data_IF_241870266039
#
_entry.id   IF_241870266039
#
_cell.length_a   1.000
_cell.length_b   1.000
_cell.length_c   1.000
_cell.angle_alpha   90.00
_cell.angle_beta   90.00
_cell.angle_gamma   90.00
#
_symmetry.space_group_name_H-M   'P 1'
#
loop_
_entity.id
_entity.type
_entity.pdbx_description
1 polymer ?
#
# COMPACT_ATOMS: atom_id res chain seq x y z
N UNK A 1 14.02 -8.74 -15.91
CA UNK A 1 13.22 -8.95 -14.76
C UNK A 1 11.82 -10.09 -15.43
N UNK A 2 11.29 -10.46 -13.97
CA UNK A 2 10.35 -11.77 -14.53
C UNK A 2 9.45 -11.35 -13.89
N UNK A 3 7.92 -11.21 -14.75
CA UNK A 3 6.73 -10.57 -14.60
C UNK A 3 5.68 -11.33 -14.22
N UNK A 4 4.95 -11.41 -13.30
CA UNK A 4 3.64 -12.33 -12.91
C UNK A 4 2.65 -11.58 -13.41
N UNK A 5 1.14 -12.25 -13.83
CA UNK A 5 0.20 -11.91 -13.83
C UNK A 5 -0.99 -12.02 -13.03
N UNK A 6 -1.87 -11.01 -12.14
CA UNK A 6 -2.63 -11.07 -11.65
C UNK A 6 -4.16 -11.76 -12.34
N UNK A 7 -4.80 -12.16 -11.37
CA UNK A 7 -6.13 -12.09 -12.08
C UNK A 7 -6.87 -10.90 -13.07
N UNK A 8 -6.47 -10.18 -12.95
CA UNK A 8 -7.00 -8.64 -13.32
C UNK A 8 -5.86 -8.15 -14.66
N UNK A 9 -5.01 -9.53 -14.75
CA UNK A 9 -4.38 -8.86 -16.35
C UNK A 9 -3.00 -7.89 -15.96
N UNK A 10 -2.72 -7.65 -14.37
CA UNK A 10 -1.78 -6.45 -14.04
C UNK A 10 -0.29 -7.08 -14.26
N UNK A 11 0.29 -6.35 -14.59
CA UNK A 11 1.94 -7.11 -14.31
C UNK A 11 2.67 -6.43 -13.44
N UNK A 12 2.88 -7.42 -12.49
CA UNK A 12 3.33 -7.24 -11.75
C UNK A 12 5.21 -8.05 -11.49
N UNK A 13 5.88 -6.97 -10.89
CA UNK A 13 7.17 -7.96 -10.83
C UNK A 13 7.68 -8.85 -9.82
N UNK A 14 8.24 -9.70 -10.21
CA UNK A 14 8.52 -11.15 -9.35
C UNK A 14 9.32 -10.32 -7.93
N UNK A 15 10.22 -9.47 -7.88
CA UNK A 15 10.52 -9.25 -6.85
C UNK A 15 9.84 -7.75 -6.42
N UNK A 16 9.61 -7.87 -5.22
CA UNK A 16 8.90 -6.50 -4.43
C UNK A 16 9.54 -5.80 -3.42
N UNK A 17 9.57 -4.59 -3.80
CA UNK A 17 10.16 -3.76 -3.31
C UNK A 17 9.21 -3.80 -1.85
N UNK A 18 10.04 -3.87 -0.16
CA UNK A 18 9.43 -3.81 0.93
C UNK A 18 9.91 -2.39 1.48
N UNK A 19 8.56 -1.58 2.04
CA UNK A 19 9.10 -0.15 2.53
C UNK A 19 9.22 -0.17 4.35
N UNK A 20 9.34 -1.39 4.84
CA UNK A 20 8.79 -1.42 6.48
C UNK A 20 9.86 -0.13 7.41
N UNK A 21 11.00 0.05 6.63
CA UNK A 21 11.71 0.82 7.31
C UNK A 21 12.18 2.15 6.97
N UNK A 22 11.64 2.50 5.73
CA UNK A 22 11.66 3.69 4.67
C UNK A 22 11.00 4.70 5.18
N UNK A 23 12.05 6.01 5.57
CA UNK A 23 11.37 7.22 6.38
C UNK A 23 10.85 6.79 7.92
N UNK A 24 11.30 5.81 8.90
CA UNK A 24 11.42 5.44 9.85
C UNK A 24 10.26 4.04 10.13
N UNK A 25 10.52 4.02 11.56
CA UNK A 25 9.90 2.78 11.95
C UNK A 25 8.68 2.76 12.19
N UNK A 26 8.11 3.19 13.96
CA UNK A 26 6.83 3.45 14.12
C UNK A 26 6.48 5.12 13.76
N UNK A 27 7.35 6.07 14.28
CA UNK A 27 7.63 7.72 14.07
C UNK A 27 8.46 7.85 12.52
N UNK A 28 7.96 9.00 12.04
CA UNK A 28 8.70 9.57 11.08
C UNK A 28 10.06 9.70 11.29
N UNK A 29 11.21 9.15 10.03
CA UNK A 29 12.89 9.99 9.57
C UNK A 29 12.41 11.02 8.99
N UNK A 30 12.64 11.79 8.52
CA UNK A 30 12.49 12.71 7.34
C UNK A 30 14.22 12.69 6.94
N UNK A 31 15.26 12.34 7.52
CA UNK A 31 16.67 12.44 7.25
C UNK A 31 17.17 12.38 5.88
N UNK A 32 16.46 11.39 5.40
CA UNK A 32 17.53 10.50 4.00
C UNK A 32 15.93 10.54 3.05
N UNK A 33 14.96 11.20 3.05
CA UNK A 33 13.71 11.09 2.10
C UNK A 33 13.86 11.04 0.81
N UNK A 34 14.92 12.37 -0.10
CA UNK A 34 15.43 12.74 -1.50
C UNK A 34 15.93 11.17 -1.19
N UNK A 35 16.95 10.66 -0.83
CA UNK A 35 17.78 8.94 -0.91
C UNK A 35 16.78 8.36 -1.25
N UNK A 36 15.36 8.31 -0.61
CA UNK A 36 14.95 6.61 -0.15
C UNK A 36 13.97 7.37 -1.72
N UNK A 37 13.29 8.44 -1.78
CA UNK A 37 12.59 8.88 -3.40
C UNK A 37 13.37 8.18 -4.45
N UNK A 38 14.79 8.62 -4.68
CA UNK A 38 15.23 8.14 -5.62
C UNK A 38 15.60 6.77 -5.79
N UNK A 39 16.24 5.91 -4.60
CA UNK A 39 16.25 4.30 -4.10
C UNK A 39 15.05 3.56 -5.01
N UNK A 40 13.68 4.71 -4.57
CA UNK A 40 12.46 3.85 -5.13
C UNK A 40 12.91 4.08 -6.82
N UNK A 41 12.58 5.11 -7.27
CA UNK A 41 12.68 5.34 -8.67
C UNK A 41 14.12 4.82 -8.99
N UNK A 42 15.25 4.33 -8.91
CA UNK A 42 16.34 3.60 -9.41
C UNK A 42 15.50 2.02 -9.47
N UNK A 43 15.36 1.37 -8.06
CA UNK A 43 14.15 0.06 -8.65
C UNK A 43 13.58 -0.23 -9.53
N UNK A 44 12.71 0.90 -9.79
CA UNK A 44 12.19 0.95 -11.17
C UNK A 44 12.46 1.14 -12.39
N UNK A 45 13.85 1.43 -12.58
CA UNK A 45 14.11 1.48 -13.41
C UNK A 45 15.03 0.00 -14.21
N UNK A 46 15.40 -0.69 -12.86
CA UNK A 46 15.97 -1.74 -12.82
C UNK A 46 14.87 -2.80 -12.96
N UNK A 47 13.44 -2.43 -13.28
CA UNK A 47 12.26 -3.45 -13.60
C UNK A 47 11.40 -3.51 -12.33
N UNK A 48 11.78 -3.26 -11.10
CA UNK A 48 10.51 -3.38 -10.48
C UNK A 48 9.27 -2.50 -10.05
N UNK A 49 8.82 -3.12 -10.19
CA UNK A 49 7.33 -1.72 -10.45
C UNK A 49 6.16 -2.59 -9.20
N UNK A 50 6.45 -3.33 -8.69
CA UNK A 50 5.81 -3.28 -7.39
C UNK A 50 5.94 -3.29 -6.20
N UNK A 51 5.12 -2.43 -5.25
CA UNK A 51 5.84 -1.81 -3.99
C UNK A 51 4.63 -1.70 -2.92
N UNK A 52 5.84 -2.54 -1.66
CA UNK A 52 4.57 -3.33 -0.25
C UNK A 52 4.54 -1.72 0.63
N UNK A 53 4.23 -1.68 0.99
CA UNK A 53 3.93 -0.54 2.11
C UNK A 53 3.21 -0.83 3.18
N UNK A 54 2.69 -0.01 4.03
CA UNK A 54 1.66 0.20 4.92
C UNK A 54 1.42 1.46 6.14
N UNK A 55 0.37 1.51 6.64
CA UNK A 55 -0.62 3.07 6.87
C UNK A 55 0.43 3.04 7.94
N UNK A 56 0.97 2.56 8.84
CA UNK A 56 1.88 2.50 10.27
C UNK A 56 3.03 2.75 9.94
N UNK A 57 3.69 2.45 8.59
CA UNK A 57 5.51 2.90 8.64
C UNK A 57 5.86 3.98 8.48
N UNK A 58 6.71 4.75 9.63
CA UNK A 58 6.78 5.93 9.71
C UNK A 58 6.05 6.73 10.03
N UNK A 59 4.83 6.31 11.18
CA UNK A 59 3.97 7.04 10.96
C UNK A 59 3.05 7.69 9.74
N UNK A 60 2.87 6.62 8.75
CA UNK A 60 2.79 7.02 7.29
C UNK A 60 3.30 7.83 6.33
N UNK A 61 4.73 8.26 7.19
CA UNK A 61 5.87 9.03 6.38
C UNK A 61 5.83 8.18 4.99
N UNK A 62 6.21 6.72 5.17
CA UNK A 62 6.72 6.15 4.08
C UNK A 62 5.85 5.92 2.57
N UNK A 63 4.73 5.97 3.34
CA UNK A 63 3.36 5.84 2.65
C UNK A 63 3.79 7.18 1.55
N UNK A 64 3.76 8.50 1.86
CA UNK A 64 3.94 10.04 1.10
C UNK A 64 5.50 10.32 0.58
N UNK A 65 6.58 9.49 0.77
CA UNK A 65 7.35 8.95 0.25
C UNK A 65 7.53 7.83 -1.04
N UNK A 66 6.96 6.97 -1.10
CA UNK A 66 6.05 6.49 -2.02
C UNK A 66 5.00 6.66 -3.29
N UNK A 67 4.09 7.68 -2.58
CA UNK A 67 3.68 8.53 -3.68
C UNK A 67 4.27 9.69 -4.30
N UNK A 68 5.51 10.56 -3.73
CA UNK A 68 6.58 10.96 -4.34
C UNK A 68 7.49 10.72 -5.18
N UNK A 69 7.75 9.02 -5.10
CA UNK A 69 8.41 8.26 -5.92
C UNK A 69 7.75 8.25 -7.45
N UNK A 70 6.15 7.81 -6.77
CA UNK A 70 5.54 6.98 -8.16
C UNK A 70 4.80 8.12 -9.05
N UNK A 71 4.95 9.37 -8.74
CA UNK A 71 4.47 11.06 -9.13
C UNK A 71 4.61 10.89 -10.43
N UNK A 72 3.49 10.79 -10.89
CA UNK A 72 3.91 11.35 -12.90
C UNK A 72 4.03 9.78 -13.85
N UNK A 73 3.44 8.60 -12.94
CA UNK A 73 4.02 7.13 -13.35
C UNK A 73 3.31 6.22 -12.48
N UNK A 74 2.76 6.40 -11.65
CA UNK A 74 1.27 5.93 -10.83
C UNK A 74 0.99 4.43 -11.87
N UNK A 75 0.26 4.51 -12.76
CA UNK A 75 -0.33 3.22 -13.51
C UNK A 75 1.16 2.53 -14.02
N UNK A 76 1.84 2.58 -13.81
CA UNK A 76 3.44 1.54 -14.09
C UNK A 76 3.78 0.87 -12.72
N UNK A 77 2.85 1.63 -11.97
CA UNK A 77 3.07 0.63 -10.09
C UNK A 77 2.13 -0.07 -9.69
N UNK A 78 2.13 -1.41 -9.14
CA UNK A 78 1.62 -2.01 -8.52
C UNK A 78 1.97 -1.90 -7.08
N UNK A 79 1.10 -1.27 -5.92
CA UNK A 79 1.14 -0.51 -4.88
C UNK A 79 0.42 -1.59 -3.92
N UNK A 80 0.73 -2.27 -2.96
CA UNK A 80 0.42 -2.76 -1.79
C UNK A 80 0.42 -2.13 -0.80
N UNK A 81 -0.49 -1.86 0.09
CA UNK A 81 -1.07 -0.98 1.58
C UNK A 81 -1.56 -1.94 2.29
N UNK A 82 -1.48 -1.66 4.15
CA UNK A 82 -1.90 -2.78 4.56
C UNK A 82 -2.58 -1.64 5.96
N UNK A 83 -4.11 -1.70 6.25
CA UNK A 83 -4.52 -1.04 7.60
C UNK A 83 -4.48 -2.14 8.32
N UNK A 84 -4.02 -0.98 9.72
CA UNK A 84 -3.61 -1.49 11.43
C UNK A 84 -4.21 -2.38 11.68
N UNK A 85 -3.71 -3.55 12.34
CA UNK A 85 -5.21 -4.02 13.16
C UNK A 85 -6.32 -3.27 13.89
N UNK A 86 -6.21 -2.03 14.58
CA UNK A 86 -6.59 -1.23 15.61
C UNK A 86 -8.07 -0.82 14.50
N UNK A 87 -7.85 -1.13 12.85
CA UNK A 87 -8.41 -0.10 11.79
C UNK A 87 -9.75 -0.99 11.14
N UNK A 88 -9.73 -2.27 12.08
CA UNK A 88 -10.92 -3.52 11.37
C UNK A 88 -12.21 -3.14 11.20
N UNK A 89 -12.65 -1.59 11.99
CA UNK A 89 -14.09 -1.76 11.91
C UNK A 89 -14.13 -0.73 10.23
N UNK A 90 -15.44 -1.02 9.88
CA UNK A 90 -16.02 -0.50 8.46
C UNK A 90 -15.27 1.36 8.54
N UNK A 91 -15.81 2.02 9.90
CA UNK A 91 -15.46 3.25 9.78
C UNK A 91 -14.01 3.82 9.67
N UNK A 92 -13.17 2.69 10.57
CA UNK A 92 -11.52 2.83 10.43
C UNK A 92 -10.80 2.40 8.86
N UNK A 93 -11.41 1.31 8.54
CA UNK A 93 -10.88 1.00 7.22
C UNK A 93 -10.92 1.75 6.04
N UNK A 94 -12.53 2.72 6.03
CA UNK A 94 -12.76 3.80 5.39
C UNK A 94 -11.49 4.75 5.27
N UNK A 95 -11.99 5.32 6.78
CA UNK A 95 -11.05 6.48 6.93
C UNK A 95 -9.29 6.10 6.32
N UNK A 96 -8.68 4.82 7.33
CA UNK A 96 -7.39 4.07 6.88
C UNK A 96 -6.95 4.87 4.85
N UNK A 97 -8.02 3.82 4.50
CA UNK A 97 -7.73 3.64 2.70
C UNK A 97 -7.77 5.51 2.63
N UNK A 98 -8.83 6.14 2.81
CA UNK A 98 -8.95 7.89 2.66
C UNK A 98 -7.61 8.40 2.71
N UNK A 99 -6.79 8.28 3.72
CA UNK A 99 -5.86 8.78 4.60
C UNK A 99 -4.31 8.16 3.71
N UNK A 100 -4.63 6.89 3.14
CA UNK A 100 -3.67 6.29 2.57
C UNK A 100 -3.54 6.42 0.78
N UNK A 101 -4.76 6.98 0.60
CA UNK A 101 -4.98 7.80 -0.78
C UNK A 101 -4.23 8.94 -1.00
N UNK A 102 -4.34 9.24 0.43
CA UNK A 102 -3.96 11.17 0.57
C UNK A 102 -2.46 11.02 0.47
N UNK A 103 -1.71 10.78 1.08
CA UNK A 103 -0.01 10.28 1.53
C UNK A 103 0.34 9.44 0.08
N UNK A 104 -0.29 8.67 -0.33
CA UNK A 104 0.19 8.02 -1.90
C UNK A 104 0.02 8.89 -2.83
N UNK A 105 -0.91 10.28 -2.75
CA UNK A 105 -1.45 11.39 -3.72
C UNK A 105 -1.92 10.14 -4.57
N UNK A 106 -2.98 9.38 -5.20
CA UNK A 106 -3.46 8.46 -5.64
C UNK A 106 -4.72 8.55 -5.43
N UNK A 107 -5.56 7.77 -6.70
CA UNK A 107 -7.09 8.14 -6.81
C UNK A 107 -7.56 6.18 -5.88
N UNK A 108 -6.31 5.54 -6.62
CA UNK A 108 -6.79 4.20 -6.14
C UNK A 108 -5.27 3.44 -5.50
N UNK A 109 -5.56 1.96 -4.73
CA UNK A 109 -4.33 1.22 -4.40
C UNK A 109 -4.85 -0.35 -4.95
N UNK A 110 -3.59 -0.53 -5.91
CA UNK A 110 -3.88 -1.90 -6.54
C UNK A 110 -4.34 -3.55 -5.64
N UNK A 111 -3.45 -3.44 -4.24
CA UNK A 111 -3.91 -4.62 -3.40
C UNK A 111 -4.04 -3.79 -1.90
N UNK A 112 -5.36 -3.67 -1.23
CA UNK A 112 -5.26 -3.14 0.09
C UNK A 112 -5.04 -4.89 0.80
N UNK A 113 -4.54 -4.52 2.43
CA UNK A 113 -4.48 -6.04 2.78
C UNK A 113 -4.55 -5.54 4.25
N UNK A 114 -5.37 -6.44 5.20
CA UNK A 114 -4.96 -6.88 6.34
C UNK A 114 -3.54 -6.79 7.11
N UNK A 115 -2.99 -5.65 7.93
CA UNK A 115 -1.45 -5.85 8.23
C UNK A 115 -1.58 -6.97 9.31
N UNK A 116 -2.77 -6.76 10.32
CA UNK A 116 -2.92 -8.44 10.97
C UNK A 116 -3.70 -8.35 11.42
N UNK A 117 -4.63 -10.13 11.79
CA UNK A 117 -5.53 -10.23 11.82
C UNK A 117 -6.03 -9.77 13.59
N UNK A 118 -7.40 -9.36 13.27
CA UNK A 118 -8.12 -8.78 14.72
C UNK A 118 -8.98 -9.60 14.68
N UNK A 119 -9.28 -10.55 16.64
CA UNK A 119 -10.16 -10.99 16.56
C UNK A 119 -11.08 -10.67 17.09
N UNK A 120 -10.90 -9.56 17.55
CA UNK A 120 -12.12 -9.06 18.02
C UNK A 120 -13.55 -8.10 17.15
N UNK A 121 -13.20 -8.27 15.71
CA UNK A 121 -13.73 -8.09 14.90
C UNK A 121 -13.97 -9.25 13.82
N UNK A 122 -15.87 -8.72 13.53
CA UNK A 122 -15.97 -9.91 12.44
C UNK A 122 -15.43 -9.90 11.10
N UNK A 123 -14.69 -10.71 11.07
CA UNK A 123 -13.68 -10.85 9.38
C UNK A 123 -14.80 -10.40 8.27
N UNK A 124 -16.24 -10.93 7.99
CA UNK A 124 -17.15 -10.58 7.37
C UNK A 124 -17.50 -9.30 7.28
N UNK A 125 -17.35 -8.55 8.56
CA UNK A 125 -17.60 -6.99 8.31
C UNK A 125 -16.04 -6.58 7.46
N UNK A 126 -15.15 -6.91 7.58
CA UNK A 126 -13.71 -6.15 7.09
C UNK A 126 -14.09 -6.46 5.57
N UNK A 127 -14.47 -7.66 5.21
CA UNK A 127 -14.31 -8.41 3.71
C UNK A 127 -15.18 -7.62 3.08
N UNK A 128 -16.67 -7.27 3.67
CA UNK A 128 -17.79 -6.72 3.18
C UNK A 128 -17.44 -4.93 3.07
N UNK A 129 -16.40 -4.53 3.83
CA UNK A 129 -15.56 -3.27 3.66
C UNK A 129 -14.79 -2.76 2.79
N UNK A 130 -14.36 -3.97 2.38
CA UNK A 130 -12.91 -4.13 1.00
C UNK A 130 -13.70 -4.11 0.13
N UNK A 131 -14.68 -4.90 0.25
CA UNK A 131 -15.56 -5.00 -1.18
C UNK A 131 -16.40 -3.52 -1.99
N UNK A 132 -17.07 -3.21 -1.04
CA UNK A 132 -17.48 -1.51 -0.91
C UNK A 132 -16.66 -0.72 -1.30
N UNK A 133 -15.06 -0.33 -0.65
CA UNK A 133 -13.75 0.11 -1.24
C UNK A 133 -14.01 -0.34 -2.66
N UNK A 134 -13.61 -1.61 -3.40
CA UNK A 134 -13.56 -1.98 -4.62
C UNK A 134 -14.82 -1.40 -5.58
N UNK A 135 -15.97 -2.00 -5.34
CA UNK A 135 -16.86 -1.02 -6.11
C UNK A 135 -16.80 0.73 -6.27
N UNK A 136 -16.45 0.55 -5.21
CA UNK A 136 -16.08 2.60 -5.34
C UNK A 136 -14.78 3.11 -6.38
N UNK A 137 -13.70 1.42 -6.24
CA UNK A 137 -12.53 2.17 -7.33
C UNK A 137 -11.73 2.28 -6.56
N UNK A 138 -11.84 2.57 -4.86
CA UNK A 138 -10.79 3.10 -4.10
C UNK A 138 -9.79 1.92 -3.78
N UNK A 139 -9.65 0.24 -4.20
CA UNK A 139 -8.93 -0.51 -3.78
C UNK A 139 -9.33 -0.85 -5.29
N UNK A 140 -8.44 -1.65 -6.12
CA UNK A 140 -8.55 -2.61 -7.31
C UNK A 140 -8.98 -4.31 -6.91
N UNK A 141 -8.08 -4.70 -5.92
CA UNK A 141 -8.04 -6.14 -4.93
C UNK A 141 -7.73 -5.49 -3.51
N UNK A 142 -8.12 -6.41 -2.83
CA UNK A 142 -7.89 -6.79 -1.40
C UNK A 142 -7.62 -8.19 -0.67
N UNK A 143 -6.43 -8.53 0.31
CA UNK A 143 -6.38 -9.74 0.49
C UNK A 143 -6.02 -9.62 2.12
N UNK A 144 -5.67 -10.66 2.61
CA UNK A 144 -5.76 -10.65 4.24
C UNK A 144 -3.93 -11.18 4.68
N UNK A 145 -3.57 -9.73 5.06
CA UNK A 145 -2.07 -10.31 5.90
C UNK A 145 -1.78 -10.94 6.94
N UNK A 146 -0.41 -12.01 6.83
CA UNK A 146 -0.25 -12.08 8.36
C UNK A 146 -1.65 -13.74 8.98
N UNK A 147 -2.07 -14.20 8.03
CA UNK A 147 -3.19 -15.04 8.68
C UNK A 147 -2.68 -16.16 9.59
#
# INVERSE_FOLDING_TARGET
MIFLKTRSDEKVSQIIQGTGQLGGYFDPDYENDNEIVNNIKYAFQLGINAIDTAENYGGGHTETLVGKAVKGLRERFFISTKFDVSNHSKVNIVKSVEQSLRRLSTDYIDLLQTHWPNSEVNLDETLNTMEILKDQGKILNYGLGNP
#
